data_IF_345199022310
#
_entry.id   IF_345199022310
#
_cell.length_a   1.000
_cell.length_b   1.000
_cell.length_c   1.000
_cell.angle_alpha   90.00
_cell.angle_beta   90.00
_cell.angle_gamma   90.00
#
_symmetry.space_group_name_H-M   'P 1'
#
loop_
_entity.id
_entity.type
_entity.pdbx_description
1 polymer ?
#
# COMPACT_ATOMS: atom_id res chain seq x y z
N UNK A 1 -0.41 -8.12 -14.79
CA UNK A 1 -0.07 -6.69 -14.75
C UNK A 1 -1.09 -5.97 -13.75
N UNK A 2 -0.97 -5.10 -12.72
CA UNK A 2 -1.51 -4.37 -12.16
C UNK A 2 -1.94 -3.07 -12.85
N UNK A 3 -3.39 -2.98 -13.63
CA UNK A 3 -3.54 -2.13 -14.13
C UNK A 3 -3.95 -0.27 -13.27
N UNK A 4 -4.08 -0.66 -12.09
CA UNK A 4 -3.61 0.56 -11.50
C UNK A 4 -2.07 0.94 -11.10
N UNK A 5 -1.13 0.20 -11.27
CA UNK A 5 0.14 0.09 -10.92
C UNK A 5 1.10 1.16 -12.29
N UNK A 6 0.60 2.03 -12.15
CA UNK A 6 1.84 3.19 -13.14
C UNK A 6 2.48 3.08 -13.27
N UNK A 7 3.33 3.67 -14.16
CA UNK A 7 5.27 3.51 -14.30
C UNK A 7 5.52 4.70 -13.61
N UNK A 8 4.62 5.81 -13.07
CA UNK A 8 4.81 6.75 -12.11
C UNK A 8 5.19 6.24 -10.92
N UNK A 9 3.96 5.52 -10.80
CA UNK A 9 3.58 4.95 -9.38
C UNK A 9 4.75 3.88 -8.93
N UNK A 10 5.03 3.28 -9.95
CA UNK A 10 6.69 1.93 -9.70
C UNK A 10 7.77 3.10 -9.47
N UNK A 11 7.74 3.97 -10.49
CA UNK A 11 9.01 4.45 -9.96
C UNK A 11 9.22 5.71 -8.35
N UNK A 12 8.19 6.01 -8.07
CA UNK A 12 7.85 6.37 -6.66
C UNK A 12 8.70 5.47 -5.72
N UNK A 13 7.60 4.64 -5.75
CA UNK A 13 8.18 3.03 -4.86
C UNK A 13 9.54 2.68 -4.94
N UNK A 14 9.99 2.86 -5.59
CA UNK A 14 11.76 2.59 -6.30
C UNK A 14 12.44 3.32 -5.30
N UNK A 15 11.99 4.39 -5.58
CA UNK A 15 12.89 5.30 -5.25
C UNK A 15 12.90 5.27 -3.69
N UNK A 16 11.65 4.93 -3.33
CA UNK A 16 11.32 5.30 -1.53
C UNK A 16 11.59 3.76 -1.05
N UNK A 17 11.91 2.37 -1.44
CA UNK A 17 12.41 1.53 -1.35
C UNK A 17 13.77 0.56 -1.60
N UNK A 18 14.30 1.42 -2.86
CA UNK A 18 15.57 0.91 -3.10
C UNK A 18 16.86 1.49 -2.23
N UNK A 19 16.62 2.30 -1.83
CA UNK A 19 17.73 2.20 -0.86
C UNK A 19 17.73 1.95 0.52
N UNK A 20 16.29 1.02 0.61
CA UNK A 20 16.37 0.44 2.02
C UNK A 20 16.58 -0.99 2.00
N UNK A 21 16.50 -1.95 0.73
CA UNK A 21 17.31 -2.85 0.22
C UNK A 21 18.78 -2.76 -0.03
N UNK A 22 19.42 -1.43 -0.16
CA UNK A 22 20.65 -1.17 -0.57
C UNK A 22 20.76 -1.98 -2.61
N UNK A 23 19.99 -2.42 -3.28
CA UNK A 23 19.88 -2.54 -4.39
C UNK A 23 18.42 -1.97 -5.07
N UNK A 24 18.72 -2.18 -6.53
CA UNK A 24 17.97 -2.22 -7.68
C UNK A 24 17.00 -3.37 -7.20
N UNK A 25 15.44 -2.63 -7.38
CA UNK A 25 14.10 -3.57 -7.43
C UNK A 25 13.78 -4.27 -8.61
N UNK A 26 13.31 -5.42 -8.68
CA UNK A 26 12.64 -5.66 -10.03
C UNK A 26 11.25 -5.16 -9.86
N UNK A 27 10.93 -5.23 -11.47
CA UNK A 27 8.74 -5.20 -11.31
C UNK A 27 8.29 -6.10 -10.73
N UNK A 28 8.52 -7.04 -10.63
CA UNK A 28 8.18 -8.49 -9.65
C UNK A 28 8.29 -7.93 -8.19
N UNK A 29 9.21 -7.41 -7.58
CA UNK A 29 9.59 -6.92 -6.47
C UNK A 29 8.66 -5.34 -5.81
N UNK A 30 8.63 -4.45 -6.98
CA UNK A 30 7.71 -3.82 -7.06
C UNK A 30 6.36 -3.79 -6.74
N UNK A 31 5.91 -4.67 -7.71
CA UNK A 31 4.40 -4.80 -7.60
C UNK A 31 4.29 -5.76 -6.56
N UNK A 32 4.92 -6.35 -5.72
CA UNK A 32 4.49 -6.76 -4.34
C UNK A 32 4.58 -6.22 -3.43
N UNK A 33 5.35 -5.08 -3.55
CA UNK A 33 5.32 -3.93 -2.12
C UNK A 33 4.47 -3.13 -2.37
N UNK A 34 3.99 -3.00 -3.55
CA UNK A 34 2.89 -2.11 -4.21
C UNK A 34 1.42 -2.98 -2.96
N UNK A 35 1.51 -4.10 -3.61
CA UNK A 35 0.47 -4.69 -3.27
C UNK A 35 -0.22 -5.00 -1.33
N UNK A 36 1.18 -5.09 -0.57
CA UNK A 36 1.37 -5.33 0.46
C UNK A 36 0.68 -3.84 1.29
N UNK A 37 1.22 -2.75 0.60
CA UNK A 37 0.94 -1.25 1.33
C UNK A 37 -0.25 -1.36 0.80
N UNK A 38 -1.55 -2.09 -0.26
CA UNK A 38 -2.99 -2.14 -0.24
C UNK A 38 -3.89 -2.61 0.93
N UNK A 39 -2.75 -3.56 1.39
CA UNK A 39 -3.56 -4.32 2.28
C UNK A 39 -3.11 -3.86 3.43
N UNK A 40 -1.71 -3.11 3.46
CA UNK A 40 -1.93 -2.40 4.98
C UNK A 40 -2.69 -1.37 5.55
N UNK A 41 -2.83 -0.46 4.49
CA UNK A 41 -3.69 0.78 4.45
C UNK A 41 -5.40 0.50 4.94
N UNK A 42 -5.88 -0.35 3.85
CA UNK A 42 -7.01 -1.40 4.09
C UNK A 42 -7.82 -1.67 5.32
N UNK A 43 -6.75 -2.36 6.00
CA UNK A 43 -6.76 -2.75 7.45
C UNK A 43 -7.12 -1.58 7.82
N UNK A 44 -6.14 -0.02 7.93
CA UNK A 44 -6.15 0.76 8.87
C UNK A 44 -7.15 1.35 8.73
N UNK A 45 -7.76 1.51 7.40
CA UNK A 45 -8.63 2.51 7.00
C UNK A 45 -9.88 1.56 7.73
N UNK A 46 -9.90 0.78 7.32
CA UNK A 46 -11.48 -0.41 8.53
C UNK A 46 -11.24 0.00 9.83
N UNK A 47 -10.49 -0.27 10.19
CA UNK A 47 -10.14 -0.12 11.88
C UNK A 47 -10.12 1.68 12.12
N UNK A 48 -9.99 2.66 11.61
CA UNK A 48 -10.54 3.75 11.51
C UNK A 48 -12.11 4.15 11.72
N UNK A 49 -12.32 3.44 10.43
CA UNK A 49 -13.67 3.28 10.34
C UNK A 49 -14.62 2.75 11.53
N UNK A 50 -14.43 1.80 11.83
CA UNK A 50 -14.99 0.75 13.11
C UNK A 50 -14.70 1.33 14.11
N UNK A 51 -13.73 2.71 14.34
CA UNK A 51 -14.02 3.66 15.61
C UNK A 51 -14.26 4.76 15.63
N UNK A 52 -14.56 5.26 14.61
CA UNK A 52 -15.44 6.69 14.18
C UNK A 52 -17.19 6.29 13.94
N UNK A 53 -17.35 4.96 13.40
CA UNK A 53 -18.50 4.91 13.08
C UNK A 53 -19.69 3.60 13.83
N UNK A 54 -18.57 2.73 14.18
CA UNK A 54 -18.85 1.48 14.99
C UNK A 54 -19.48 1.59 16.37
N UNK A 55 -19.04 2.47 17.22
CA UNK A 55 -19.88 2.79 18.21
C UNK A 55 -21.18 3.69 18.30
N UNK A 56 -21.99 3.97 16.52
CA UNK A 56 -23.21 4.62 16.21
C UNK A 56 -24.67 3.74 16.22
N UNK A 57 -24.23 2.75 16.48
CA UNK A 57 -25.32 1.73 16.48
C UNK A 57 -25.43 1.11 17.91
N UNK A 58 -25.07 1.70 19.32
CA UNK A 58 -26.04 1.78 20.11
C UNK A 58 -26.26 2.87 21.39
N UNK A 59 -27.36 3.66 20.72
CA UNK A 59 -27.42 4.53 20.97
C UNK A 59 -29.19 5.19 20.95
#
# INVERSE_FOLDING_TARGET
MLTWLTDELKQDIRKQYEPLYKRNLTDEEIERIAVNLTEVLEAYLKMEWKQKYGNAKQQ
#
